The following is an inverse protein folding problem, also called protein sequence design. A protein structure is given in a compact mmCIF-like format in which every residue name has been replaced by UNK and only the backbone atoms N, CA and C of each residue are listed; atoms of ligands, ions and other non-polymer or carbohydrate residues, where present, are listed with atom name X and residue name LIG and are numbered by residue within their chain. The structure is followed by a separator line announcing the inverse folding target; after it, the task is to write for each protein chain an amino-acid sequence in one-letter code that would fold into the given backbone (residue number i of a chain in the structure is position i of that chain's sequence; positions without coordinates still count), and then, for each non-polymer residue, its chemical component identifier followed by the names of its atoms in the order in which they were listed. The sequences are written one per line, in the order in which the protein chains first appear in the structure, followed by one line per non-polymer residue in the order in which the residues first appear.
data_IF_117699994064
#
_entry.id   IF_117699994064
#
_cell.length_a   1.000
_cell.length_b   1.000
_cell.length_c   1.000
_cell.angle_alpha   90.00
_cell.angle_beta   90.00
_cell.angle_gamma   90.00
#
_symmetry.space_group_name_H-M   'P 1'
#
loop_
_entity.id
_entity.type
_entity.pdbx_description
1 polymer ?
#
# COMPACT_ATOMS: atom_id res chain seq x y z
N UNK A 1 68.40 85.50 3.35
CA UNK A 1 67.28 85.84 4.48
C UNK A 1 66.09 86.75 3.84
N UNK A 2 64.80 85.66 3.15
CA UNK A 2 63.70 86.17 2.34
C UNK A 2 62.47 85.22 3.65
N UNK A 3 61.78 86.94 4.51
CA UNK A 3 60.84 86.37 5.14
C UNK A 3 59.57 85.99 4.26
N UNK A 4 58.92 84.76 5.19
CA UNK A 4 57.51 84.24 4.71
C UNK A 4 56.75 84.54 5.75
N UNK A 5 55.72 85.44 5.68
CA UNK A 5 53.98 85.42 5.87
C UNK A 5 53.55 84.39 6.09
N UNK A 6 52.94 83.92 7.30
CA UNK A 6 52.79 82.46 7.25
C UNK A 6 50.93 82.63 6.03
N UNK A 7 50.41 81.79 5.71
CA UNK A 7 49.10 81.75 4.90
C UNK A 7 47.81 81.45 6.45
N UNK A 8 46.84 82.48 6.27
CA UNK A 8 45.43 82.35 6.71
C UNK A 8 44.94 80.92 6.42
N UNK A 9 44.97 80.52 7.41
CA UNK A 9 44.10 79.21 7.20
C UNK A 9 42.60 79.42 7.36
N UNK A 10 41.93 79.80 6.76
CA UNK A 10 39.81 79.51 6.37
C UNK A 10 39.57 78.12 6.61
N UNK A 11 39.06 78.35 8.07
CA UNK A 11 38.62 77.07 8.44
C UNK A 11 36.78 76.88 7.26
N UNK A 12 36.83 75.99 6.72
CA UNK A 12 35.52 75.21 6.02
C UNK A 12 34.16 75.44 7.48
N UNK A 13 33.18 75.50 6.68
CA UNK A 13 31.93 75.61 7.87
C UNK A 13 31.57 74.34 8.14
N UNK A 14 30.87 73.78 9.32
CA UNK A 14 30.94 72.20 9.82
C UNK A 14 30.08 71.91 8.81
N UNK A 15 29.85 70.89 8.64
CA UNK A 15 28.69 70.23 7.56
C UNK A 15 27.18 70.00 8.41
N UNK A 16 26.07 69.88 7.58
CA UNK A 16 24.91 69.72 8.28
C UNK A 16 24.75 68.04 9.10
N UNK A 17 24.46 69.00 10.35
CA UNK A 17 23.86 67.54 11.12
C UNK A 17 23.25 66.86 10.81
N UNK A 18 23.15 65.16 10.36
CA UNK A 18 21.93 64.41 10.23
C UNK A 18 21.31 64.06 11.15
N UNK A 19 19.90 63.57 11.34
CA UNK A 19 19.24 62.59 12.73
C UNK A 19 19.75 61.61 12.85
N UNK A 20 20.23 60.83 13.97
CA UNK A 20 20.69 59.87 13.70
C UNK A 20 19.56 59.13 13.62
N UNK A 21 19.37 57.88 12.74
CA UNK A 21 18.91 56.69 12.27
C UNK A 21 19.42 55.75 13.01
N UNK A 22 17.96 55.44 13.83
CA UNK A 22 18.66 53.76 14.46
C UNK A 22 18.59 52.88 13.57
N UNK A 23 19.79 51.60 13.86
CA UNK A 23 20.08 50.73 12.87
C UNK A 23 18.34 49.82 12.78
N UNK A 24 17.53 50.03 12.33
CA UNK A 24 16.62 48.96 11.97
C UNK A 24 17.55 47.36 11.31
N UNK A 25 17.02 46.62 12.63
CA UNK A 25 17.48 45.45 12.73
C UNK A 25 16.54 44.52 11.72
N UNK A 26 17.11 44.10 10.44
CA UNK A 26 16.78 43.73 9.27
C UNK A 26 16.46 41.79 9.38
N UNK A 27 14.83 41.90 9.09
CA UNK A 27 14.38 40.04 9.20
C UNK A 27 15.27 39.23 8.85
N UNK A 28 16.13 38.23 9.19
CA UNK A 28 16.84 37.39 8.88
C UNK A 28 15.33 36.25 7.94
N UNK A 29 15.70 36.35 7.03
CA UNK A 29 14.99 35.33 6.05
C UNK A 29 15.30 33.71 6.36
N UNK A 30 14.41 33.45 6.52
CA UNK A 30 14.30 31.97 6.54
C UNK A 30 15.60 30.71 6.25
N UNK A 31 16.86 30.75 6.46
CA UNK A 31 17.63 30.14 5.60
C UNK A 31 17.76 28.52 5.41
N UNK A 32 16.73 27.96 5.75
CA UNK A 32 16.43 26.33 6.09
C UNK A 32 15.46 25.58 5.23
N UNK A 33 14.71 26.51 5.08
CA UNK A 33 13.57 25.61 4.04
C UNK A 33 14.16 25.07 2.67
N UNK A 34 15.41 25.40 2.10
CA UNK A 34 15.95 24.22 1.00
C UNK A 34 16.38 22.97 1.54
N UNK A 35 17.17 23.10 2.38
CA UNK A 35 17.78 21.52 3.39
C UNK A 35 16.08 20.71 3.78
N UNK A 36 15.08 21.35 4.32
CA UNK A 36 14.35 20.96 4.74
C UNK A 36 13.43 19.87 3.86
N UNK A 37 13.13 20.72 2.27
CA UNK A 37 12.35 20.27 1.36
C UNK A 37 13.91 18.91 0.77
N UNK A 38 14.97 19.27 0.99
CA UNK A 38 15.84 18.07 0.49
C UNK A 38 15.72 17.05 0.99
N UNK A 39 15.96 17.52 2.31
CA UNK A 39 15.42 16.39 3.51
C UNK A 39 14.06 15.23 3.27
N UNK A 40 12.48 16.20 2.97
CA UNK A 40 11.75 15.79 3.02
C UNK A 40 11.54 14.33 1.25
N UNK A 41 12.28 15.09 0.02
CA UNK A 41 12.59 14.78 -0.92
C UNK A 41 13.46 13.01 -0.96
N UNK A 42 14.19 13.30 -0.20
CA UNK A 42 15.62 12.50 0.36
C UNK A 42 14.22 10.98 0.70
N UNK A 43 13.76 11.45 2.28
CA UNK A 43 13.07 10.77 2.72
C UNK A 43 11.84 10.17 2.18
N UNK A 44 11.29 10.60 0.84
CA UNK A 44 10.38 10.31 -0.32
C UNK A 44 10.75 8.94 -1.44
N UNK A 45 12.01 9.52 -1.53
CA UNK A 45 12.80 8.43 -2.64
C UNK A 45 13.26 7.40 -1.60
N UNK A 46 13.42 7.32 -0.60
CA UNK A 46 13.94 6.02 0.15
C UNK A 46 12.63 5.44 0.99
N UNK A 47 12.05 6.28 1.28
CA UNK A 47 10.58 5.75 1.85
C UNK A 47 9.40 5.34 0.96
N UNK A 48 9.38 6.14 -0.44
CA UNK A 48 8.45 5.44 -1.72
C UNK A 48 9.14 4.60 -2.56
N UNK A 49 10.69 4.97 -2.94
CA UNK A 49 11.35 3.96 -3.63
C UNK A 49 11.31 2.27 -3.37
N UNK A 50 11.48 2.46 -1.35
CA UNK A 50 11.49 1.09 -0.74
C UNK A 50 10.16 0.44 -1.04
N UNK A 51 8.82 1.06 -0.70
CA UNK A 51 7.57 0.12 -1.42
C UNK A 51 7.14 0.29 -2.91
N UNK A 52 7.76 0.92 -3.61
CA UNK A 52 7.61 1.03 -5.36
C UNK A 52 8.17 -0.27 -5.72
N UNK A 53 9.56 -0.33 -4.98
CA UNK A 53 10.26 -1.20 -5.75
C UNK A 53 10.34 -2.83 -5.27
N UNK A 54 9.07 -2.74 -3.95
CA UNK A 54 8.76 -4.31 -3.68
C UNK A 54 7.36 -4.25 -4.22
N UNK A 55 7.03 -3.37 -4.86
CA UNK A 55 5.77 -3.55 -6.08
C UNK A 55 6.00 -3.78 -7.17
N UNK A 56 7.31 -3.69 -8.19
CA UNK A 56 7.31 -3.59 -9.54
C UNK A 56 8.44 -4.96 -9.13
N UNK A 57 8.89 -5.63 -8.56
CA UNK A 57 9.64 -6.56 -8.33
C UNK A 57 8.48 -7.65 -8.18
N UNK A 58 7.17 -7.60 -7.61
CA UNK A 58 6.28 -8.36 -7.09
C UNK A 58 5.34 -8.59 -8.88
N UNK A 59 5.58 -7.13 -9.77
CA UNK A 59 4.63 -7.63 -11.00
C UNK A 59 5.71 -8.23 -12.33
N UNK A 60 7.38 -8.41 -11.68
CA UNK A 60 8.20 -9.32 -12.98
C UNK A 60 7.97 -10.97 -12.75
N UNK A 61 6.60 -10.82 -11.59
CA UNK A 61 6.63 -12.22 -10.91
C UNK A 61 5.32 -12.87 -11.87
N UNK A 62 4.30 -12.07 -13.33
CA UNK A 62 3.47 -12.77 -13.43
C UNK A 62 3.40 -14.36 -14.21
N UNK A 63 4.82 -15.01 -13.84
CA UNK A 63 4.81 -16.15 -13.98
C UNK A 63 5.08 -17.12 -12.98
N UNK A 64 5.01 -16.63 -11.80
CA UNK A 64 5.07 -16.64 -10.11
C UNK A 64 3.52 -16.66 -9.76
N UNK A 65 2.70 -15.86 -9.82
CA UNK A 65 1.05 -15.98 -9.19
C UNK A 65 0.72 -17.29 -9.29
N UNK A 66 0.61 -17.83 -10.28
CA UNK A 66 0.27 -19.27 -10.34
C UNK A 66 0.80 -20.47 -9.27
N UNK A 67 2.41 -20.27 -9.26
CA UNK A 67 3.12 -20.89 -8.09
C UNK A 67 2.36 -20.70 -6.91
N UNK A 68 2.31 -19.34 -6.61
CA UNK A 68 1.79 -18.39 -5.04
C UNK A 68 0.52 -19.27 -4.98
N UNK A 69 -0.30 -19.20 -6.12
CA UNK A 69 -1.92 -19.52 -5.45
C UNK A 69 -1.14 -21.12 -5.30
N UNK A 70 -0.82 -21.77 -6.13
CA UNK A 70 -0.63 -23.05 -6.07
C UNK A 70 -0.24 -23.56 -4.52
N UNK A 71 0.75 -22.89 -4.23
CA UNK A 71 1.70 -22.96 -3.16
C UNK A 71 0.79 -22.51 -1.69
N UNK A 72 0.04 -21.48 -1.56
CA UNK A 72 -0.93 -21.10 -0.37
C UNK A 72 -2.37 -22.24 -0.72
N UNK A 73 -2.91 -22.41 -1.73
CA UNK A 73 -3.87 -23.62 -1.57
C UNK A 73 -3.07 -24.72 -1.18
N UNK A 74 -2.18 -25.30 -1.32
CA UNK A 74 -1.75 -26.35 -0.45
C UNK A 74 -1.41 -26.04 1.12
N UNK A 75 -0.26 -24.78 1.37
CA UNK A 75 -0.78 -24.47 2.96
C UNK A 75 -1.52 -24.30 3.71
N UNK A 76 -2.86 -24.04 2.76
CA UNK A 76 -4.50 -23.74 3.13
C UNK A 76 -4.85 -25.64 3.69
N UNK A 77 -4.36 -26.22 2.61
CA UNK A 77 -4.98 -27.52 2.60
C UNK A 77 -4.17 -28.44 3.89
N UNK A 78 -2.60 -28.52 3.68
CA UNK A 78 -1.92 -28.46 4.94
C UNK A 78 -2.74 -28.26 7.10
N UNK A 79 -3.02 -26.76 6.80
CA UNK A 79 -3.41 -26.24 8.22
C UNK A 79 -5.14 -26.63 8.21
N UNK A 80 -5.62 -27.52 7.10
CA UNK A 80 -7.31 -27.58 7.48
C UNK A 80 -7.45 -29.33 6.24
N UNK A 81 -7.21 -29.84 7.59
CA UNK A 81 -6.82 -31.47 7.04
C UNK A 81 -8.20 -32.25 6.60
N UNK A 82 -9.53 -31.27 7.15
CA UNK A 82 -10.85 -32.04 7.00
C UNK A 82 -12.19 -30.70 6.67
N UNK A 83 -12.79 -31.07 5.92
CA UNK A 83 -13.96 -30.35 5.54
C UNK A 83 -15.09 -30.98 6.32
N UNK A 84 -15.72 -30.37 7.81
CA UNK A 84 -16.16 -30.76 8.86
C UNK A 84 -16.73 -29.30 9.49
N UNK A 85 -17.64 -28.36 8.54
CA UNK A 85 -18.38 -27.76 9.14
C UNK A 85 -19.19 -28.17 10.37
N UNK A 86 -19.86 -27.72 11.53
CA UNK A 86 -20.95 -27.81 12.42
C UNK A 86 -21.91 -26.61 12.21
N UNK A 87 -22.85 -26.23 12.84
CA UNK A 87 -23.91 -25.49 12.90
C UNK A 87 -23.17 -24.54 13.47
N UNK A 88 -22.15 -24.33 14.16
CA UNK A 88 -21.41 -23.08 15.03
C UNK A 88 -20.48 -22.90 14.23
N UNK A 89 -19.94 -23.47 13.45
CA UNK A 89 -18.55 -23.28 12.85
C UNK A 89 -18.21 -24.02 11.29
N UNK A 90 -18.15 -23.01 10.69
CA UNK A 90 -18.01 -23.43 9.06
C UNK A 90 -17.11 -22.89 8.41
N UNK A 91 -15.66 -22.72 9.36
CA UNK A 91 -14.75 -22.12 9.22
C UNK A 91 -13.81 -23.00 8.11
N UNK A 92 -13.56 -24.62 8.70
CA UNK A 92 -13.33 -25.35 7.64
C UNK A 92 -13.44 -25.12 6.47
N UNK A 93 -15.09 -25.41 6.00
CA UNK A 93 -15.82 -24.88 4.61
C UNK A 93 -14.80 -23.57 3.69
N UNK A 94 -14.91 -22.48 4.37
CA UNK A 94 -14.41 -21.50 4.52
C UNK A 94 -13.14 -21.29 3.61
N UNK A 95 -12.20 -21.97 4.59
CA UNK A 95 -10.84 -22.48 4.36
C UNK A 95 -10.31 -23.19 2.92
N UNK A 96 -11.32 -24.31 3.09
CA UNK A 96 -11.22 -25.55 1.60
C UNK A 96 -11.89 -24.27 0.64
N UNK A 97 -12.56 -23.75 0.80
CA UNK A 97 -13.11 -22.63 -0.31
C UNK A 97 -11.98 -21.84 -1.01
N UNK A 98 -11.58 -21.72 -0.33
CA UNK A 98 -10.32 -20.39 -0.44
C UNK A 98 -9.34 -21.19 -1.25
N UNK A 99 -9.04 -22.15 -0.68
CA UNK A 99 -7.92 -23.39 -1.19
C UNK A 99 -8.12 -23.46 -2.81
N UNK A 100 -9.52 -23.85 -2.95
CA UNK A 100 -9.79 -24.48 -3.95
C UNK A 100 -10.13 -23.08 -5.10
N UNK A 101 -10.37 -21.90 -4.51
CA UNK A 101 -10.34 -20.45 -5.54
C UNK A 101 -8.82 -20.80 -6.02
N UNK A 102 -8.10 -20.83 -4.85
CA UNK A 102 -6.48 -20.07 -5.53
C UNK A 102 -5.64 -21.34 -6.60
N UNK A 103 -6.14 -22.65 -6.00
CA UNK A 103 -5.72 -23.41 -6.90
C UNK A 103 -6.60 -23.68 -8.20
N UNK A 104 -7.67 -23.15 -8.70
CA UNK A 104 -8.47 -22.65 -10.15
C UNK A 104 -8.03 -21.29 -10.16
N UNK A 105 -7.42 -20.53 -10.41
CA UNK A 105 -6.66 -19.40 -10.16
C UNK A 105 -4.95 -19.68 -10.67
N UNK A 106 -4.31 -20.86 -10.04
CA UNK A 106 -3.43 -21.02 -10.59
C UNK A 106 -3.57 -21.90 -11.78
N UNK A 107 -4.61 -22.99 -11.56
CA UNK A 107 -4.87 -23.87 -12.81
C UNK A 107 -5.16 -22.81 -14.41
N UNK A 108 -5.53 -21.79 -13.84
CA UNK A 108 -6.37 -20.74 -15.31
C UNK A 108 -4.97 -20.03 -16.46
N UNK A 109 -4.14 -19.53 -14.53
CA UNK A 109 -3.12 -19.32 -15.19
C UNK A 109 -1.82 -20.15 -15.58
N UNK A 110 -2.29 -21.15 -15.64
CA UNK A 110 -0.98 -22.13 -15.70
C UNK A 110 -1.80 -23.98 -15.56
N UNK A 111 -2.26 -24.05 -16.55
CA UNK A 111 -2.24 -25.66 -16.88
C UNK A 111 -1.74 -26.98 -16.54
N UNK A 112 -0.35 -26.10 -16.38
CA UNK A 112 0.39 -28.00 -14.97
C UNK A 112 -0.48 -27.73 -13.52
N UNK A 113 -1.64 -26.49 -13.05
CA UNK A 113 -2.01 -27.16 -11.75
C UNK A 113 -3.02 -27.35 -11.98
N UNK A 114 -4.00 -27.55 -13.22
CA UNK A 114 -5.27 -28.24 -13.04
C UNK A 114 -5.41 -30.03 -12.08
N UNK A 115 -4.25 -30.53 -12.36
CA UNK A 115 -4.25 -31.88 -11.53
C UNK A 115 -4.71 -31.41 -10.30
N UNK A 116 -3.83 -30.06 -9.41
CA UNK A 116 -3.93 -29.92 -8.28
C UNK A 116 -5.35 -29.46 -7.96
N UNK A 117 -5.90 -28.63 -8.71
CA UNK A 117 -7.57 -28.14 -8.76
C UNK A 117 -8.48 -28.57 -8.52
N UNK A 118 -8.00 -30.15 -9.50
CA UNK A 118 -9.22 -31.15 -9.29
C UNK A 118 -9.07 -31.98 -8.09
N UNK A 119 -7.84 -32.30 -7.56
CA UNK A 119 -7.51 -32.98 -6.36
C UNK A 119 -8.10 -32.12 -5.21
N UNK A 120 -8.37 -30.78 -5.08
CA UNK A 120 -8.66 -30.02 -3.84
C UNK A 120 -10.27 -29.60 -4.18
N UNK A 121 -10.26 -29.60 -5.64
CA UNK A 121 -12.04 -29.64 -5.25
C UNK A 121 -12.94 -31.08 -4.93
N UNK A 122 -12.33 -32.32 -5.12
CA UNK A 122 -12.90 -33.62 -5.03
C UNK A 122 -13.64 -33.68 -3.88
N UNK A 123 -12.75 -33.57 -2.84
CA UNK A 123 -13.50 -33.25 -0.94
C UNK A 123 -14.47 -32.50 -1.13
N UNK A 124 -14.73 -31.31 -1.45
CA UNK A 124 -16.00 -30.23 -1.08
C UNK A 124 -17.32 -31.28 -2.24
N UNK A 125 -16.54 -32.09 -3.52
CA UNK A 125 -18.12 -31.94 -4.44
C UNK A 125 -18.27 -33.47 -3.18
N UNK A 126 -17.64 -34.43 -2.72
CA UNK A 126 -17.87 -35.54 -2.03
C UNK A 126 -18.87 -35.17 -0.91
N UNK A 127 -18.20 -33.91 0.14
CA UNK A 127 -19.22 -33.36 1.13
C UNK A 127 -20.40 -32.76 0.70
N UNK A 128 -20.64 -32.14 -0.88
CA UNK A 128 -21.53 -31.60 -1.08
C UNK A 128 -22.55 -32.61 -1.66
N UNK A 129 -22.54 -33.72 -2.38
CA UNK A 129 -22.96 -35.03 -2.99
C UNK A 129 -23.41 -35.85 -1.49
N UNK A 130 -23.25 -35.14 -0.36
CA UNK A 130 -23.56 -36.10 0.94
C UNK A 130 -25.28 -35.10 1.46
N UNK A 131 -24.84 -33.95 0.86
CA UNK A 131 -26.35 -33.26 1.15
C UNK A 131 -27.31 -32.73 -0.28
N UNK A 132 -28.51 -33.94 0.56
CA UNK A 132 -29.03 -34.37 -0.80
C UNK A 132 -30.59 -32.71 -0.59
N UNK A 133 -30.19 -31.80 -1.12
CA UNK A 133 -30.97 -30.83 -0.90
C UNK A 133 -32.04 -30.37 -1.75
N UNK A 134 -32.16 -30.84 -2.49
CA UNK A 134 -33.46 -31.10 -4.29
C UNK A 134 -34.83 -30.79 -3.13
N UNK A 135 -35.08 -31.20 -2.72
CA UNK A 135 -36.18 -31.29 -1.61
C UNK A 135 -36.30 -30.34 -0.52
N UNK A 136 -35.14 -29.80 0.27
CA UNK A 136 -35.08 -29.29 1.26
C UNK A 136 -36.10 -27.85 1.14
N UNK A 137 -37.06 -27.29 2.46
CA UNK A 137 -37.74 -26.05 2.20
C UNK A 137 -36.89 -25.39 2.86
N UNK A 138 -36.09 -24.89 3.52
CA UNK A 138 -35.00 -24.51 4.17
C UNK A 138 -33.84 -24.00 3.31
N UNK A 139 -33.31 -24.82 2.39
CA UNK A 139 -32.94 -24.53 0.97
C UNK A 139 -33.28 -23.49 0.14
N UNK A 140 -34.44 -24.20 -0.26
CA UNK A 140 -35.30 -23.31 -0.76
C UNK A 140 -35.86 -22.02 -0.69
N UNK A 141 -35.93 -21.21 0.75
CA UNK A 141 -36.19 -20.63 0.75
C UNK A 141 -34.86 -19.75 0.86
N UNK A 142 -33.58 -20.28 1.79
CA UNK A 142 -31.94 -19.56 1.93
C UNK A 142 -31.47 -18.92 -0.08
N UNK A 143 -32.07 -19.91 -0.58
CA UNK A 143 -32.00 -19.59 -2.19
C UNK A 143 -32.62 -18.32 -2.88
N UNK A 144 -34.00 -18.76 -2.02
CA UNK A 144 -34.81 -17.07 -2.54
C UNK A 144 -34.16 -15.91 -1.79
N UNK A 145 -33.85 -15.91 -1.03
CA UNK A 145 -33.46 -14.88 0.08
C UNK A 145 -32.00 -14.50 -0.61
N UNK A 146 -31.14 -15.26 -0.72
CA UNK A 146 -29.71 -14.60 -1.20
C UNK A 146 -30.03 -14.49 -2.93
N UNK A 147 -31.52 -14.40 -3.42
CA UNK A 147 -31.60 -14.04 -5.09
C UNK A 147 -31.98 -12.66 -4.83
N UNK A 148 -33.35 -12.38 -3.59
CA UNK A 148 -33.58 -10.97 -3.37
C UNK A 148 -32.85 -9.88 -2.47
N UNK A 149 -31.71 -10.38 -2.03
CA UNK A 149 -30.64 -9.71 -2.02
C UNK A 149 -29.33 -9.47 -2.75
N UNK A 150 -29.64 -9.73 -3.48
CA UNK A 150 -28.45 -9.11 -5.11
C UNK A 150 -29.64 -8.76 -6.11
N UNK A 151 -30.79 -8.57 -6.19
CA UNK A 151 -31.92 -7.68 -7.18
C UNK A 151 -31.99 -6.46 -6.29
N UNK A 152 -32.17 -6.12 -5.28
CA UNK A 152 -31.70 -4.97 -4.04
C UNK A 152 -30.23 -4.14 -4.74
N UNK A 153 -29.40 -4.80 -5.09
CA UNK A 153 -28.19 -3.82 -5.47
C UNK A 153 -28.47 -2.92 -6.96
#
# INVERSE_FOLDING_TARGET
MTDQTPPTWQVPPPPPQQPFQSPQQAPTAPRGWGRALAGVLVGLLLGGGGVGLTWFLLSDAEGDGAAADAQEACAIVERTPTVMPTEDDVSDMHRWGAAMSLAMAAAEADPTYESLSKAIHKPLLIFQQKYDVEDDPDYQAAMTAARDACAEL
#
